data_IF_300729146703
#
_entry.id   IF_300729146703
#
_cell.length_a   1.000
_cell.length_b   1.000
_cell.length_c   1.000
_cell.angle_alpha   90.00
_cell.angle_beta   90.00
_cell.angle_gamma   90.00
#
_symmetry.space_group_name_H-M   'P 1'
#
loop_
_entity.id
_entity.type
_entity.pdbx_description
1 polymer ?
#
# COMPACT_ATOMS: atom_id res chain seq x y z
N UNK A 1 -1.35 8.96 -8.98
CA UNK A 1 -0.64 9.13 -7.27
C UNK A 1 0.42 8.15 -7.87
N UNK A 2 1.56 8.04 -7.47
CA UNK A 2 1.96 6.85 -7.49
C UNK A 2 3.17 6.99 -6.30
N UNK A 3 2.94 5.85 -5.65
CA UNK A 3 3.66 5.50 -3.95
C UNK A 3 4.47 4.46 -4.50
N UNK A 4 5.60 4.55 -3.52
CA UNK A 4 6.38 3.46 -3.23
C UNK A 4 5.89 2.04 -2.89
N UNK A 5 5.89 0.80 -3.38
CA UNK A 5 5.64 -0.31 -2.79
C UNK A 5 6.14 -1.07 -1.20
N UNK A 6 7.45 -0.26 -0.86
CA UNK A 6 7.52 -0.05 0.47
C UNK A 6 6.98 0.20 1.93
N UNK A 7 6.33 1.49 1.21
CA UNK A 7 5.57 2.34 2.12
C UNK A 7 4.07 1.72 1.90
N UNK A 8 3.22 1.15 1.28
CA UNK A 8 2.63 0.28 1.52
C UNK A 8 2.65 -0.65 2.57
N UNK A 9 3.69 -1.49 2.26
CA UNK A 9 4.52 -2.25 3.38
C UNK A 9 4.42 -1.94 4.21
N UNK A 10 4.83 -1.12 5.17
CA UNK A 10 5.60 -0.65 6.22
C UNK A 10 4.23 -0.17 6.71
N UNK A 11 2.90 0.38 6.62
CA UNK A 11 1.78 0.98 6.71
C UNK A 11 1.33 -0.51 7.18
N UNK A 12 0.91 -1.19 5.94
CA UNK A 12 0.54 -2.75 6.67
C UNK A 12 1.09 -3.93 7.22
N UNK A 13 2.34 -3.29 7.75
CA UNK A 13 3.12 -4.24 8.80
C UNK A 13 2.64 -3.13 10.24
N UNK A 14 2.74 -2.26 10.09
CA UNK A 14 2.41 -1.40 11.59
C UNK A 14 0.73 -1.45 11.76
N UNK A 15 -0.07 -1.73 10.65
CA UNK A 15 -1.44 -2.13 11.02
C UNK A 15 -1.27 -4.03 11.60
N UNK A 16 -0.36 -4.45 11.53
CA UNK A 16 -0.27 -5.85 11.95
C UNK A 16 -0.54 -7.32 10.65
N UNK A 17 -0.87 -6.31 9.99
CA UNK A 17 -0.86 -6.92 8.52
C UNK A 17 0.54 -7.85 7.46
N UNK A 18 0.98 -8.57 8.00
CA UNK A 18 2.42 -8.89 8.01
C UNK A 18 2.14 -9.57 6.70
N UNK A 19 1.47 -10.83 6.49
CA UNK A 19 1.00 -11.90 5.43
C UNK A 19 0.53 -10.77 4.17
N UNK A 20 -0.68 -9.80 4.55
CA UNK A 20 -0.44 -9.01 3.04
C UNK A 20 0.70 -7.97 2.69
N UNK A 21 1.55 -7.74 3.89
CA UNK A 21 2.64 -6.60 3.50
C UNK A 21 3.53 -7.47 2.56
N UNK A 22 4.14 -8.66 2.43
CA UNK A 22 4.56 -9.81 2.10
C UNK A 22 3.94 -10.35 0.71
N UNK A 23 2.25 -10.70 0.44
CA UNK A 23 1.79 -10.80 -0.39
C UNK A 23 1.82 -9.50 -1.72
N UNK A 24 1.67 -8.07 -1.20
CA UNK A 24 1.81 -6.85 -1.61
C UNK A 24 3.69 -7.00 -2.50
N UNK A 25 4.59 -7.22 -1.96
CA UNK A 25 5.60 -7.25 -1.81
C UNK A 25 5.84 -7.83 -3.16
N UNK A 26 5.59 -8.71 -3.61
CA UNK A 26 5.42 -10.25 -4.59
C UNK A 26 4.63 -9.64 -5.94
N UNK A 27 3.44 -9.46 -5.33
CA UNK A 27 1.95 -9.02 -6.89
C UNK A 27 2.36 -7.62 -7.28
N UNK A 28 2.96 -7.01 -6.69
CA UNK A 28 2.76 -5.23 -6.93
C UNK A 28 4.24 -5.30 -7.41
N UNK A 29 4.19 -4.07 -8.51
CA UNK A 29 5.70 -3.39 -8.76
C UNK A 29 6.31 -2.46 -8.03
N UNK A 30 7.40 -2.22 -7.96
CA UNK A 30 8.26 -0.98 -7.03
C UNK A 30 7.71 -0.26 -7.13
N UNK A 31 6.91 0.43 -7.95
CA UNK A 31 6.30 1.91 -7.81
C UNK A 31 4.75 1.33 -8.25
N UNK A 32 3.88 1.70 -7.71
CA UNK A 32 2.39 1.34 -7.23
C UNK A 32 1.59 2.58 -7.41
N UNK A 33 0.98 2.51 -8.60
CA UNK A 33 -0.07 3.74 -9.20
C UNK A 33 -1.11 3.62 -8.35
N UNK A 34 -2.06 4.38 -7.37
CA UNK A 34 -2.85 3.82 -7.05
C UNK A 34 -4.14 4.35 -7.50
N UNK A 35 -4.44 5.41 -8.83
CA UNK A 35 -5.10 5.23 -9.44
C UNK A 35 -5.61 3.96 -10.19
N UNK A 36 -4.79 3.42 -10.87
CA UNK A 36 -4.75 2.15 -11.82
C UNK A 36 -4.79 1.44 -10.97
N UNK A 37 -4.77 0.80 -9.86
CA UNK A 37 -4.66 0.17 -8.59
C UNK A 37 -5.86 0.35 -7.49
N UNK A 38 -6.53 1.14 -7.77
CA UNK A 38 -7.81 2.11 -6.68
C UNK A 38 -8.57 0.53 -6.50
N UNK A 39 -9.28 -0.16 -7.77
CA UNK A 39 -10.39 -1.50 -7.18
C UNK A 39 -8.95 -2.63 -6.41
N UNK A 40 -7.88 -2.56 -6.68
CA UNK A 40 -7.39 -3.87 -6.17
C UNK A 40 -6.90 -3.40 -4.26
N UNK A 41 -6.47 -2.32 -4.30
CA UNK A 41 -6.35 -1.07 -3.37
C UNK A 41 -7.65 -1.71 -2.10
N UNK A 42 -8.78 -0.94 -2.99
CA UNK A 42 -9.93 -1.40 -2.57
C UNK A 42 -10.38 -2.69 -1.94
N UNK A 43 -10.20 -3.78 -2.24
CA UNK A 43 -10.18 -5.02 -2.59
C UNK A 43 -9.27 -5.48 -0.96
N UNK A 44 -8.57 -4.85 -0.86
CA UNK A 44 -7.47 -5.02 0.24
C UNK A 44 -7.72 -3.91 1.50
N UNK A 45 -8.70 -3.79 1.35
CA UNK A 45 -8.97 -2.51 2.83
C UNK A 45 -8.13 -1.44 2.78
N UNK A 46 -6.95 -1.24 1.95
CA UNK A 46 -6.02 -0.17 1.87
C UNK A 46 -6.84 1.40 0.99
N UNK A 47 -6.65 2.23 1.78
CA UNK A 47 -7.02 3.14 1.02
C UNK A 47 -6.19 4.27 0.70
N UNK A 48 -5.97 4.61 -0.62
CA UNK A 48 -5.30 5.64 -1.03
C UNK A 48 -4.91 6.66 -0.20
N UNK A 49 -6.01 7.40 0.98
CA UNK A 49 -5.67 8.12 1.52
C UNK A 49 -4.56 7.92 2.99
N UNK A 50 -4.95 6.46 3.41
CA UNK A 50 -4.18 5.97 4.47
C UNK A 50 -2.20 6.17 4.28
N UNK A 51 -2.27 5.44 1.96
CA UNK A 51 -0.91 5.74 1.72
C UNK A 51 -0.65 7.06 1.35
N UNK A 52 -1.19 8.18 1.30
CA UNK A 52 -0.95 9.58 0.56
C UNK A 52 -0.42 10.37 1.87
N UNK A 53 -1.21 9.59 3.30
CA UNK A 53 -0.67 10.35 4.75
C UNK A 53 0.62 9.99 5.27
N UNK A 54 1.26 10.15 5.22
CA UNK A 54 2.89 10.07 6.15
C UNK A 54 3.43 11.12 5.90
N UNK A 55 3.65 13.07 6.18
CA UNK A 55 3.92 13.62 6.18
C UNK A 55 4.09 13.81 7.66
N UNK A 56 3.81 12.61 8.79
CA UNK A 56 3.98 12.54 10.56
C UNK A 56 4.88 13.30 10.33
N UNK A 57 5.26 14.68 10.49
CA UNK A 57 6.16 15.64 12.00
C UNK A 57 7.31 14.75 12.58
#
# INVERSE_FOLDING_TARGET
>A
MKIARHRIIDVLRARGQHVRADWIRRELPDEVDVDKHAGLLATLHLDPADLAETPSR
#
